data_IF_265345630910
#
_entry.id   IF_265345630910
#
_cell.length_a   1.000
_cell.length_b   1.000
_cell.length_c   1.000
_cell.angle_alpha   90.00
_cell.angle_beta   90.00
_cell.angle_gamma   90.00
#
_symmetry.space_group_name_H-M   'P 1'
#
loop_
_entity.id
_entity.type
_entity.pdbx_description
1 polymer ?
#
# COMPACT_ATOMS: atom_id res chain seq x y z
N UNK A 1 -50.15 -0.83 -16.86
CA UNK A 1 -49.56 -2.07 -16.26
C UNK A 1 -47.92 -2.27 -16.61
N UNK A 2 -47.80 -1.81 -15.06
CA UNK A 2 -46.13 -1.93 -15.02
C UNK A 2 -45.64 -3.53 -14.86
N UNK A 3 -44.87 -4.39 -14.80
CA UNK A 3 -43.53 -4.58 -14.12
C UNK A 3 -42.90 -5.74 -15.60
N UNK A 4 -41.84 -5.99 -15.71
CA UNK A 4 -40.57 -6.11 -14.42
C UNK A 4 -39.19 -6.65 -15.59
N UNK A 5 -37.69 -5.78 -15.80
CA UNK A 5 -37.15 -5.14 -14.44
C UNK A 5 -35.94 -6.00 -14.42
N UNK A 6 -34.80 -5.97 -14.60
CA UNK A 6 -33.85 -5.87 -15.01
C UNK A 6 -32.83 -7.33 -14.48
N UNK A 7 -31.56 -7.72 -15.35
CA UNK A 7 -30.28 -7.90 -14.52
C UNK A 7 -29.31 -6.74 -13.92
N UNK A 8 -29.31 -6.92 -12.49
CA UNK A 8 -28.50 -5.75 -12.19
C UNK A 8 -27.71 -6.25 -10.30
N UNK A 9 -27.35 -7.78 -10.53
CA UNK A 9 -26.96 -7.69 -9.39
C UNK A 9 -25.95 -8.69 -8.96
N UNK A 10 -24.91 -8.49 -9.85
CA UNK A 10 -23.27 -8.92 -9.74
C UNK A 10 -22.43 -7.72 -8.70
N UNK A 11 -22.47 -6.73 -8.54
CA UNK A 11 -22.19 -5.48 -8.56
C UNK A 11 -21.03 -5.50 -6.75
N UNK A 12 -21.80 -5.91 -6.27
CA UNK A 12 -21.42 -5.59 -4.65
C UNK A 12 -19.98 -6.15 -4.22
N UNK A 13 -19.43 -6.69 -4.93
CA UNK A 13 -18.40 -7.62 -4.69
C UNK A 13 -17.21 -7.05 -5.27
N UNK A 14 -17.56 -6.61 -6.71
CA UNK A 14 -16.26 -5.62 -7.81
C UNK A 14 -15.95 -4.39 -6.94
N UNK A 15 -17.15 -3.66 -6.32
CA UNK A 15 -16.97 -2.45 -5.45
C UNK A 15 -16.13 -2.32 -4.45
N UNK A 16 -16.25 -3.45 -3.73
CA UNK A 16 -15.23 -3.35 -2.12
C UNK A 16 -14.01 -3.86 -2.45
N UNK A 17 -13.81 -4.89 -3.28
CA UNK A 17 -11.89 -5.04 -4.14
C UNK A 17 -11.44 -4.01 -4.71
N UNK A 18 -12.11 -2.70 -5.09
CA UNK A 18 -11.51 -1.64 -5.16
C UNK A 18 -10.67 -0.46 -4.10
N UNK A 19 -11.12 -0.96 -3.17
CA UNK A 19 -10.83 -0.10 -1.75
C UNK A 19 -9.82 -0.90 -1.15
N UNK A 20 -9.77 -2.34 -1.17
CA UNK A 20 -8.64 -3.26 -0.91
C UNK A 20 -7.13 -3.10 -1.49
N UNK A 21 -7.31 -3.02 -2.63
CA UNK A 21 -6.24 -3.45 -3.46
C UNK A 21 -5.47 -1.96 -3.66
N UNK A 22 -3.72 -2.20 -3.44
CA UNK A 22 -2.97 -1.50 -4.32
C UNK A 22 -3.32 -1.26 -6.00
N UNK A 23 -3.64 -0.03 -6.41
CA UNK A 23 -3.78 -0.06 -7.84
C UNK A 23 -3.78 -1.38 -8.48
N UNK A 24 -5.44 -1.58 -9.60
CA UNK A 24 -5.55 -2.88 -9.83
C UNK A 24 -5.26 -3.06 -10.98
N UNK A 25 -4.57 -4.70 -10.87
CA UNK A 25 -4.76 -5.61 -11.95
C UNK A 25 -4.87 -6.80 -11.26
N UNK A 26 -6.32 -7.55 -11.49
CA UNK A 26 -6.78 -8.08 -12.75
C UNK A 26 -8.18 -8.75 -12.78
N UNK A 27 -9.00 -8.32 -13.80
CA UNK A 27 -10.63 -9.05 -13.47
C UNK A 27 -10.12 -9.96 -14.75
N UNK A 28 -10.85 -11.18 -14.36
CA UNK A 28 -11.46 -12.37 -15.22
C UNK A 28 -11.45 -13.06 -16.76
N UNK A 29 -11.23 -14.16 -16.90
CA UNK A 29 -12.36 -15.24 -17.32
C UNK A 29 -12.67 -16.41 -16.84
N UNK A 30 -13.50 -17.16 -17.63
CA UNK A 30 -14.10 -18.20 -16.78
C UNK A 30 -13.76 -19.45 -17.38
N UNK A 31 -13.97 -20.49 -16.41
CA UNK A 31 -14.63 -21.70 -16.94
C UNK A 31 -14.64 -22.90 -18.11
N UNK A 32 -14.35 -23.79 -18.76
CA UNK A 32 -15.23 -24.69 -19.51
C UNK A 32 -14.34 -25.72 -19.60
N UNK A 33 -14.90 -27.02 -19.26
CA UNK A 33 -14.05 -28.53 -19.56
C UNK A 33 -13.36 -28.87 -20.73
N UNK A 34 -12.76 -30.33 -20.26
CA UNK A 34 -12.44 -31.51 -20.66
C UNK A 34 -11.38 -31.68 -21.96
N UNK A 35 -10.52 -32.22 -21.80
CA UNK A 35 -9.94 -33.20 -22.41
C UNK A 35 -8.54 -33.90 -21.99
N UNK A 36 -8.66 -35.57 -21.81
CA UNK A 36 -7.52 -36.52 -21.38
C UNK A 36 -6.21 -36.19 -22.71
N UNK A 37 -5.79 -35.97 -21.77
CA UNK A 37 -4.44 -36.65 -22.08
C UNK A 37 -3.11 -36.73 -20.91
N UNK A 38 -2.60 -38.29 -21.27
CA UNK A 38 -1.46 -38.98 -20.15
C UNK A 38 -0.39 -38.63 -20.40
N UNK A 39 0.45 -38.24 -19.54
CA UNK A 39 2.23 -38.70 -18.83
C UNK A 39 3.16 -38.66 -20.06
N UNK A 40 4.12 -38.35 -19.81
CA UNK A 40 5.15 -38.72 -18.49
C UNK A 40 6.40 -37.57 -18.01
N UNK A 41 6.84 -38.04 -16.93
CA UNK A 41 7.90 -37.36 -16.27
C UNK A 41 9.64 -37.86 -17.01
N UNK A 42 10.08 -36.78 -16.78
CA UNK A 42 11.51 -37.12 -16.42
C UNK A 42 12.58 -35.97 -15.92
N UNK A 43 13.63 -35.69 -15.34
CA UNK A 43 14.83 -35.02 -14.94
C UNK A 43 14.14 -33.69 -14.26
N UNK A 44 14.66 -33.59 -12.78
CA UNK A 44 15.11 -32.32 -12.38
C UNK A 44 15.92 -33.06 -10.69
N UNK A 45 17.00 -33.68 -10.92
CA UNK A 45 17.13 -34.51 -9.29
C UNK A 45 18.44 -33.89 -9.49
N UNK A 46 19.30 -33.06 -10.33
CA UNK A 46 21.14 -32.80 -9.78
C UNK A 46 21.15 -30.81 -9.50
N UNK A 47 20.18 -30.10 -9.77
CA UNK A 47 20.54 -28.76 -9.41
C UNK A 47 19.82 -28.21 -8.11
N UNK A 48 20.03 -29.65 -7.07
CA UNK A 48 19.41 -28.94 -5.81
C UNK A 48 20.46 -29.21 -5.40
N UNK A 49 21.57 -29.79 -5.52
CA UNK A 49 23.27 -30.21 -4.51
C UNK A 49 23.78 -29.10 -4.68
N UNK A 50 24.20 -28.09 -5.69
CA UNK A 50 24.72 -27.17 -6.04
C UNK A 50 24.73 -25.89 -5.17
N UNK A 51 23.40 -25.83 -4.66
CA UNK A 51 22.52 -24.59 -4.44
C UNK A 51 22.65 -24.60 -3.31
N UNK A 52 22.37 -25.99 -2.56
CA UNK A 52 22.83 -25.87 -1.02
C UNK A 52 24.44 -25.55 -0.18
N UNK A 53 25.06 -26.07 -1.53
CA UNK A 53 26.87 -25.82 -0.74
C UNK A 53 27.00 -24.46 -1.10
N UNK A 54 26.14 -23.37 -2.01
CA UNK A 54 26.30 -22.08 -2.22
C UNK A 54 25.77 -21.39 -0.52
N UNK A 55 24.45 -21.66 -0.17
CA UNK A 55 23.89 -21.24 0.88
C UNK A 55 24.73 -21.10 2.77
N UNK A 56 25.46 -22.54 2.56
CA UNK A 56 26.44 -22.88 3.60
C UNK A 56 27.27 -21.75 3.75
N UNK A 57 28.24 -21.82 2.82
CA UNK A 57 28.99 -21.13 2.56
C UNK A 57 29.26 -19.58 2.69
N UNK A 58 27.63 -18.92 2.51
CA UNK A 58 27.62 -17.80 2.51
C UNK A 58 27.20 -17.19 4.45
N UNK A 59 26.40 -17.94 4.73
CA UNK A 59 26.66 -18.24 6.45
C UNK A 59 27.70 -18.02 7.36
N UNK A 60 28.33 -18.85 6.81
CA UNK A 60 29.72 -19.34 7.33
C UNK A 60 30.42 -17.65 7.36
N UNK A 61 30.55 -17.39 6.64
CA UNK A 61 31.56 -15.99 6.41
C UNK A 61 31.07 -14.90 7.14
N UNK A 62 29.54 -14.88 7.16
CA UNK A 62 29.08 -13.34 8.02
C UNK A 62 29.13 -14.22 9.52
N UNK A 63 29.29 -15.36 9.79
CA UNK A 63 29.46 -15.49 11.13
C UNK A 63 30.34 -15.28 12.14
N UNK A 64 31.63 -15.18 10.82
CA UNK A 64 32.97 -14.96 11.22
C UNK A 64 32.78 -13.49 11.57
N UNK A 65 32.35 -12.42 10.60
CA UNK A 65 32.62 -11.27 10.32
C UNK A 65 31.90 -10.54 11.54
N UNK A 66 30.94 -11.47 12.19
CA UNK A 66 30.04 -10.99 13.63
C UNK A 66 31.18 -11.17 14.80
N UNK A 67 31.78 -12.04 14.90
CA UNK A 67 32.76 -12.61 16.05
C UNK A 67 33.96 -11.54 16.22
N UNK A 68 34.14 -11.38 15.54
CA UNK A 68 35.54 -9.97 15.32
C UNK A 68 35.14 -8.51 15.41
N UNK A 69 33.89 -8.33 15.43
CA UNK A 69 34.10 -7.14 15.64
C UNK A 69 33.68 -6.42 17.64
N UNK A 70 34.02 -7.88 18.66
CA UNK A 70 33.50 -7.72 19.72
C UNK A 70 34.55 -7.54 20.75
N UNK A 71 36.24 -7.47 20.19
CA UNK A 71 37.29 -6.91 21.03
C UNK A 71 38.32 -6.18 20.59
N UNK A 72 37.52 -4.59 21.12
CA UNK A 72 39.03 -3.66 20.83
C UNK A 72 38.89 -3.02 22.68
N UNK A 73 40.19 -2.61 22.91
CA UNK A 73 40.44 -2.55 24.04
C UNK A 73 40.29 -1.21 25.03
N UNK A 74 40.06 -1.80 26.34
CA UNK A 74 40.08 -0.90 27.24
C UNK A 74 40.46 0.30 27.47
N UNK A 75 40.56 1.73 27.20
CA UNK A 75 41.49 2.78 28.10
C UNK A 75 41.04 2.75 29.06
N UNK A 76 41.63 3.55 29.94
CA UNK A 76 41.70 3.83 31.25
C UNK A 76 41.39 5.12 31.91
N UNK A 77 40.87 4.45 32.82
CA UNK A 77 40.21 5.59 33.66
C UNK A 77 41.40 6.84 34.54
N UNK A 78 40.63 8.35 34.75
CA UNK A 78 41.70 9.29 35.56
C UNK A 78 40.37 9.03 36.84
N UNK A 79 41.29 8.43 37.98
CA UNK A 79 40.46 8.38 39.32
C UNK A 79 40.27 10.43 39.51
N UNK A 80 39.52 10.73 40.13
CA UNK A 80 38.79 11.88 40.80
C UNK A 80 37.42 12.20 41.66
N UNK A 81 37.96 11.91 42.64
CA UNK A 81 36.15 12.28 43.84
C UNK A 81 35.62 13.25 43.93
N UNK A 82 34.15 13.34 43.87
CA UNK A 82 33.41 14.71 43.87
C UNK A 82 32.22 14.24 43.86
N UNK A 83 31.39 15.03 44.74
CA UNK A 83 29.67 14.35 45.03
C UNK A 83 28.82 14.23 44.30
N UNK A 84 27.47 13.94 44.74
CA UNK A 84 26.14 14.10 44.01
C UNK A 84 25.51 14.98 43.80
N UNK A 85 25.65 15.86 42.71
CA UNK A 85 24.24 16.92 43.06
C UNK A 85 23.99 17.22 40.95
N UNK A 86 22.97 17.60 40.64
CA UNK A 86 22.73 17.82 39.29
C UNK A 86 23.57 17.40 38.15
N UNK A 87 21.97 16.34 37.44
CA UNK A 87 22.14 15.64 36.10
C UNK A 87 21.05 16.93 35.70
N UNK A 88 22.02 17.92 34.93
CA UNK A 88 21.00 18.26 34.10
C UNK A 88 20.18 17.54 33.02
N UNK A 89 18.99 17.87 32.86
CA UNK A 89 18.54 18.09 31.92
C UNK A 89 19.14 17.84 30.54
N UNK A 90 19.63 16.63 29.62
CA UNK A 90 19.63 16.96 28.22
C UNK A 90 19.12 17.96 27.37
N UNK A 91 19.09 19.03 26.60
CA UNK A 91 18.03 19.94 25.95
C UNK A 91 17.45 18.67 25.00
N UNK A 92 15.71 19.11 24.86
CA UNK A 92 15.27 17.96 23.77
C UNK A 92 15.50 18.50 22.21
N UNK A 93 15.62 17.81 21.56
CA UNK A 93 16.36 18.31 19.99
C UNK A 93 14.70 19.70 19.45
N UNK A 94 15.43 20.78 19.57
CA UNK A 94 14.48 21.78 18.78
C UNK A 94 13.45 21.03 17.80
N UNK A 95 12.39 21.34 17.79
CA UNK A 95 11.38 20.86 16.72
C UNK A 95 11.73 21.88 15.65
N UNK A 96 12.17 21.20 14.68
CA UNK A 96 12.54 21.82 13.26
C UNK A 96 11.20 22.46 12.57
N UNK A 97 10.79 23.61 11.94
CA UNK A 97 9.99 23.93 11.44
C UNK A 97 9.36 23.24 10.86
N UNK A 98 7.85 23.21 10.95
CA UNK A 98 6.95 22.13 10.29
C UNK A 98 6.62 22.95 8.35
N UNK A 99 6.92 22.23 7.78
CA UNK A 99 6.98 22.90 6.25
C UNK A 99 5.15 22.73 6.13
N UNK A 100 5.06 24.62 5.84
CA UNK A 100 3.78 25.18 6.10
C UNK A 100 3.21 25.65 4.43
N UNK A 101 1.80 25.18 3.86
CA UNK A 101 1.13 25.49 2.69
C UNK A 101 0.55 26.58 3.03
N UNK A 102 0.02 27.84 2.67
CA UNK A 102 -0.85 28.79 3.20
C UNK A 102 -0.80 28.72 4.69
N UNK A 103 -0.27 28.78 5.28
CA UNK A 103 -0.64 28.65 7.01
C UNK A 103 -0.61 26.80 7.80
N UNK A 104 -1.01 26.08 6.94
CA UNK A 104 -1.61 24.54 7.17
C UNK A 104 -0.70 23.86 6.96
N UNK A 105 -0.13 23.30 8.00
CA UNK A 105 1.02 21.84 8.35
C UNK A 105 0.59 21.24 7.19
N UNK A 106 1.76 20.81 5.67
CA UNK A 106 1.64 19.86 5.13
C UNK A 106 1.17 18.73 5.03
N UNK A 107 1.52 17.96 6.17
CA UNK A 107 0.99 16.79 6.61
C UNK A 107 -0.77 16.61 6.37
N UNK A 108 -1.48 17.41 7.13
CA UNK A 108 -2.71 18.03 7.25
C UNK A 108 -3.14 17.56 5.59
N UNK A 109 -2.76 19.36 5.15
CA UNK A 109 -3.05 19.40 3.64
C UNK A 109 -2.93 18.26 2.93
N UNK A 110 -1.96 17.42 3.28
CA UNK A 110 -1.54 16.09 2.24
C UNK A 110 -2.66 15.07 2.26
N UNK A 111 -2.81 14.48 3.61
CA UNK A 111 -3.90 13.52 3.78
C UNK A 111 -4.68 14.06 3.60
N UNK A 112 -5.27 15.75 3.37
CA UNK A 112 -7.11 16.09 3.36
C UNK A 112 -6.78 15.75 1.59
N UNK A 113 -6.15 16.10 0.39
CA UNK A 113 -6.00 16.22 -1.16
C UNK A 113 -6.23 14.39 -1.26
N UNK A 114 -5.18 14.16 -0.25
CA UNK A 114 -5.25 12.49 -0.60
C UNK A 114 -6.46 11.49 -0.34
N UNK A 115 -7.58 12.24 0.81
CA UNK A 115 -8.44 11.80 0.98
C UNK A 115 -9.79 11.91 -0.25
N UNK A 116 -9.59 13.01 -0.63
CA UNK A 116 -10.50 13.39 -1.64
C UNK A 116 -10.13 12.99 -3.19
N UNK A 117 -8.61 12.62 -3.33
CA UNK A 117 -7.88 12.44 -4.69
C UNK A 117 -8.52 10.76 -4.38
N UNK A 118 -8.34 10.04 -3.81
CA UNK A 118 -8.66 8.20 -3.82
C UNK A 118 -10.16 8.35 -3.64
N UNK A 119 -10.86 8.91 -3.17
CA UNK A 119 -12.44 8.79 -2.93
C UNK A 119 -12.91 9.24 -4.42
N UNK A 120 -12.28 10.31 -5.44
CA UNK A 120 -12.61 10.45 -6.57
C UNK A 120 -12.00 9.53 -7.82
N UNK A 121 -10.79 8.58 -7.53
CA UNK A 121 -10.23 7.85 -7.77
C UNK A 121 -11.37 6.39 -7.92
N UNK A 122 -12.18 6.43 -7.08
CA UNK A 122 -12.94 5.47 -7.01
C UNK A 122 -14.01 5.20 -7.71
N UNK A 123 -14.48 6.63 -7.71
CA UNK A 123 -15.71 7.10 -8.66
C UNK A 123 -15.65 6.72 -9.97
N UNK A 124 -13.88 7.31 -10.38
CA UNK A 124 -13.50 7.01 -11.90
C UNK A 124 -13.33 6.26 -12.58
N UNK A 125 -13.00 5.49 -11.72
CA UNK A 125 -12.49 3.61 -12.04
C UNK A 125 -14.07 3.28 -12.34
N UNK A 126 -15.38 3.17 -11.27
CA UNK A 126 -16.35 2.68 -11.76
C UNK A 126 -17.23 3.55 -12.50
N UNK A 127 -17.06 4.81 -13.11
CA UNK A 127 -17.58 5.10 -14.04
C UNK A 127 -16.82 4.90 -15.17
N UNK A 128 -15.75 4.43 -15.50
CA UNK A 128 -14.98 4.36 -16.43
C UNK A 128 -15.33 2.85 -17.19
N UNK A 129 -15.96 2.07 -15.94
CA UNK A 129 -16.11 0.87 -16.07
C UNK A 129 -17.33 0.56 -16.49
N UNK A 130 -18.12 1.44 -16.20
CA UNK A 130 -19.62 1.20 -16.21
C UNK A 130 -20.30 1.47 -17.76
N UNK A 131 -19.85 1.94 -18.28
CA UNK A 131 -20.57 2.14 -19.99
C UNK A 131 -19.45 1.78 -21.05
N UNK A 132 -19.04 0.02 -21.00
CA UNK A 132 -18.34 -0.42 -21.70
C UNK A 132 -19.37 -0.75 -22.96
N UNK A 133 -19.31 0.27 -23.78
CA UNK A 133 -20.29 -0.45 -25.04
C UNK A 133 -20.27 -1.64 -25.53
N UNK A 134 -21.71 -2.29 -25.69
CA UNK A 134 -21.82 -3.28 -26.42
C UNK A 134 -20.53 -3.87 -27.39
N UNK A 135 -19.76 -4.97 -27.61
CA UNK A 135 -18.73 -4.55 -28.72
C UNK A 135 -17.77 -4.32 -28.71
N UNK A 136 -17.49 -3.20 -28.00
CA UNK A 136 -16.07 -2.70 -27.70
C UNK A 136 -15.11 -3.60 -26.84
N UNK A 137 -13.70 -4.27 -27.23
CA UNK A 137 -12.86 -4.56 -26.48
C UNK A 137 -12.44 -3.85 -25.07
N UNK A 138 -12.69 -4.51 -23.97
CA UNK A 138 -12.37 -3.78 -22.43
C UNK A 138 -10.47 -3.32 -22.71
N UNK A 139 -10.34 -2.44 -21.70
CA UNK A 139 -8.90 -1.54 -21.33
C UNK A 139 -8.30 -3.27 -20.71
N UNK A 140 -7.05 -2.76 -20.43
CA UNK A 140 -6.40 -3.63 -19.86
C UNK A 140 -5.67 -2.95 -18.98
N UNK A 141 -6.08 -3.79 -17.44
CA UNK A 141 -5.61 -2.89 -16.35
C UNK A 141 -4.05 -2.61 -15.87
N UNK A 142 -3.41 -4.13 -16.32
CA UNK A 142 -1.94 -3.89 -16.75
C UNK A 142 -1.62 -3.10 -17.02
N UNK A 143 -1.89 -2.66 -18.23
CA UNK A 143 -1.09 -1.11 -19.41
C UNK A 143 -1.45 0.01 -18.50
N UNK A 144 -3.19 -0.06 -17.93
CA UNK A 144 -3.04 1.58 -17.16
C UNK A 144 -1.73 1.55 -16.50
N UNK A 145 -1.77 0.81 -15.33
CA UNK A 145 -0.94 0.50 -14.54
C UNK A 145 0.90 0.94 -15.12
N UNK A 146 1.13 0.47 -15.62
CA UNK A 146 2.44 0.84 -16.73
C UNK A 146 2.29 2.53 -17.30
N UNK A 147 0.99 2.64 -17.84
CA UNK A 147 0.76 4.41 -18.49
C UNK A 147 1.03 5.31 -17.13
N UNK A 148 0.30 4.64 -15.85
CA UNK A 148 0.32 5.26 -14.37
C UNK A 148 1.55 5.87 -14.34
N UNK A 149 2.59 5.04 -14.11
CA UNK A 149 4.17 5.16 -13.67
C UNK A 149 4.59 5.98 -14.54
N UNK A 150 4.24 5.67 -15.82
CA UNK A 150 5.14 6.34 -17.04
C UNK A 150 4.63 8.16 -16.57
N UNK A 151 3.59 8.38 -16.80
CA UNK A 151 3.20 9.68 -16.51
C UNK A 151 3.37 10.40 -15.05
N UNK A 152 3.09 9.67 -13.73
CA UNK A 152 3.67 9.79 -12.46
C UNK A 152 5.27 9.88 -12.47
N UNK A 153 6.35 9.43 -13.37
CA UNK A 153 7.75 9.98 -13.82
C UNK A 153 7.83 11.17 -14.30
N UNK A 154 6.94 11.23 -15.58
CA UNK A 154 7.50 12.51 -16.19
C UNK A 154 6.77 13.93 -15.68
N UNK A 155 5.53 13.62 -14.70
CA UNK A 155 5.51 14.75 -14.19
C UNK A 155 6.58 15.00 -12.53
N UNK A 156 7.13 13.96 -12.53
CA UNK A 156 7.92 13.99 -11.11
C UNK A 156 9.92 14.91 -11.78
N UNK A 157 9.85 14.23 -12.66
CA UNK A 157 10.81 15.59 -13.69
C UNK A 157 10.72 16.45 -13.89
N UNK A 158 9.11 16.96 -14.45
CA UNK A 158 8.75 18.22 -14.31
C UNK A 158 8.73 18.80 -12.97
N UNK A 159 8.92 18.10 -12.22
CA UNK A 159 8.89 19.08 -10.58
C UNK A 159 9.94 18.81 -10.43
N UNK A 160 11.15 18.29 -10.45
CA UNK A 160 12.52 18.71 -9.92
C UNK A 160 13.25 19.57 -11.51
N UNK A 161 12.65 19.74 -12.18
CA UNK A 161 12.64 20.77 -13.12
C UNK A 161 12.60 22.17 -12.35
N UNK A 162 11.10 22.47 -12.05
CA UNK A 162 10.61 23.29 -11.21
C UNK A 162 11.07 23.87 -9.83
N UNK A 163 11.86 22.63 -9.14
CA UNK A 163 12.38 23.05 -7.96
C UNK A 163 13.57 23.40 -8.41
N UNK A 164 14.39 23.09 -9.37
CA UNK A 164 15.45 24.03 -9.42
C UNK A 164 15.76 25.02 -10.27
N UNK A 165 16.73 25.88 -10.50
CA UNK A 165 16.86 26.64 -10.59
C UNK A 165 16.76 26.82 -12.99
N UNK A 166 17.59 26.23 -12.79
CA UNK A 166 17.68 25.74 -14.72
C UNK A 166 17.37 24.48 -14.81
N UNK A 167 17.32 23.58 -16.02
CA UNK A 167 17.40 22.96 -16.83
C UNK A 167 18.30 22.04 -16.70
N UNK A 168 19.54 22.50 -17.17
CA UNK A 168 21.47 21.82 -17.06
C UNK A 168 21.19 21.55 -15.55
N UNK A 169 20.91 21.83 -14.52
CA UNK A 169 21.10 21.75 -13.35
C UNK A 169 20.12 20.63 -12.45
N UNK A 170 18.95 20.56 -13.33
CA UNK A 170 18.27 19.70 -12.88
C UNK A 170 18.63 18.09 -13.23
N UNK A 171 19.06 18.25 -14.95
CA UNK A 171 19.18 16.80 -15.45
C UNK A 171 21.14 16.64 -14.44
N UNK A 172 21.84 18.06 -14.65
CA UNK A 172 22.95 17.17 -13.71
C UNK A 172 22.42 16.87 -12.08
N UNK A 173 21.76 17.08 -11.17
CA UNK A 173 21.01 16.50 -10.49
C UNK A 173 20.95 15.00 -10.15
N UNK A 174 19.84 14.75 -11.84
CA UNK A 174 19.43 14.02 -11.68
C UNK A 174 20.70 12.89 -11.76
N UNK A 175 21.49 13.40 -12.80
CA UNK A 175 22.29 12.28 -13.74
C UNK A 175 23.72 12.08 -11.95
N UNK A 176 23.69 12.90 -11.43
CA UNK A 176 24.63 12.59 -10.39
C UNK A 176 23.71 12.06 -9.21
N UNK A 177 22.20 11.78 -8.93
CA UNK A 177 21.71 10.63 -8.20
C UNK A 177 21.49 9.78 -8.65
N UNK A 178 21.80 9.39 -10.28
CA UNK A 178 22.12 7.99 -10.50
C UNK A 178 23.00 7.47 -10.73
N UNK A 179 23.87 8.10 -10.93
CA UNK A 179 25.42 7.79 -10.93
C UNK A 179 26.44 7.86 -10.12
N UNK A 180 26.34 8.47 -8.73
CA UNK A 180 27.21 8.26 -7.93
C UNK A 180 26.62 7.33 -6.66
N UNK A 181 25.35 7.11 -6.62
CA UNK A 181 25.13 6.29 -5.59
C UNK A 181 23.94 5.02 -6.19
N UNK A 182 24.75 4.29 -7.03
CA UNK A 182 23.98 2.88 -7.94
C UNK A 182 23.20 2.01 -6.87
N UNK A 183 23.60 1.72 -5.14
CA UNK A 183 23.13 0.95 -4.47
C UNK A 183 21.55 1.70 -3.98
N UNK A 184 21.65 3.34 -4.09
CA UNK A 184 20.28 3.87 -3.70
C UNK A 184 19.24 3.73 -4.78
N UNK A 185 19.82 3.68 -6.02
CA UNK A 185 18.92 3.53 -7.12
C UNK A 185 18.18 1.96 -6.51
N UNK A 186 18.85 1.21 -6.80
CA UNK A 186 18.71 -0.36 -6.34
C UNK A 186 17.72 -0.71 -5.43
N UNK A 187 18.13 0.15 -4.14
CA UNK A 187 17.12 0.28 -3.29
C UNK A 187 15.68 0.49 -3.67
N UNK A 188 15.88 1.55 -4.50
CA UNK A 188 14.03 1.97 -5.20
C UNK A 188 13.46 0.85 -5.64
N UNK A 189 14.40 0.01 -6.41
CA UNK A 189 13.62 -1.53 -6.76
C UNK A 189 12.88 -2.32 -5.95
N UNK A 190 13.16 -2.54 -4.85
CA UNK A 190 12.74 -3.21 -3.11
C UNK A 190 11.35 -3.14 -3.58
N UNK A 191 10.21 -2.17 -2.86
CA UNK A 191 8.77 -1.83 -2.94
C UNK A 191 8.59 -2.29 -4.34
N UNK A 192 9.00 -1.77 -5.22
CA UNK A 192 7.98 -2.76 -6.39
C UNK A 192 8.27 -4.33 -6.84
N UNK A 193 9.47 -4.81 -6.46
CA UNK A 193 9.45 -6.24 -5.90
C UNK A 193 8.31 -6.93 -5.16
N UNK A 194 8.28 -6.13 -3.84
CA UNK A 194 7.62 -6.76 -3.05
C UNK A 194 6.31 -6.36 -3.04
N UNK A 195 5.97 -5.48 -3.92
CA UNK A 195 4.23 -5.18 -4.22
C UNK A 195 3.91 -6.36 -5.27
N UNK A 196 5.01 -6.90 -5.60
CA UNK A 196 4.51 -7.76 -6.59
C UNK A 196 4.82 -8.83 -6.27
N UNK A 197 5.45 -9.82 -5.14
CA UNK A 197 4.98 -10.65 -4.82
C UNK A 197 3.90 -10.83 -3.63
N UNK A 198 3.39 -9.03 -2.93
CA UNK A 198 2.20 -9.13 -2.71
C UNK A 198 1.13 -9.08 -3.56
N UNK A 199 1.40 -8.75 -4.84
CA UNK A 199 0.32 -9.06 -5.72
C UNK A 199 -0.23 -10.50 -6.13
N UNK A 200 1.06 -11.24 -5.78
CA UNK A 200 0.82 -12.93 -5.82
C UNK A 200 0.22 -13.29 -4.82
N UNK A 201 0.63 -13.07 -3.69
CA UNK A 201 0.16 -13.82 -2.31
C UNK A 201 -1.67 -13.10 -2.28
N UNK A 202 -1.86 -11.82 -2.46
CA UNK A 202 -3.11 -11.96 -2.95
C UNK A 202 -4.38 -12.43 -3.77
N UNK A 203 -3.91 -13.01 -4.93
CA UNK A 203 -4.35 -13.73 -5.82
C UNK A 203 -4.31 -15.12 -5.40
N UNK A 204 -3.05 -15.82 -4.70
CA UNK A 204 -3.46 -16.92 -3.69
C UNK A 204 -4.00 -17.40 -2.72
N UNK A 205 -4.64 -15.90 -2.19
CA UNK A 205 -5.38 -16.34 -0.85
C UNK A 205 -6.80 -16.24 -1.56
N UNK A 206 -7.21 -15.32 -2.70
CA UNK A 206 -8.25 -14.97 -3.33
C UNK A 206 -8.31 -16.38 -4.09
N UNK A 207 -7.69 -17.67 -3.94
CA UNK A 207 -8.19 -18.88 -4.62
C UNK A 207 -8.88 -19.95 -3.77
N UNK A 208 -8.12 -19.30 -2.75
CA UNK A 208 -8.10 -20.25 -1.11
C UNK A 208 -9.08 -19.76 0.04
N UNK A 209 -9.34 -18.61 -0.10
CA UNK A 209 -10.75 -17.68 0.73
C UNK A 209 -11.61 -17.02 -0.08
N UNK A 210 -12.57 -17.32 0.14
CA UNK A 210 -13.85 -16.21 0.35
C UNK A 210 -13.53 -14.41 0.28
N UNK A 211 -13.99 -13.95 -0.92
CA UNK A 211 -13.46 -12.83 -0.87
C UNK A 211 -13.93 -11.89 0.47
N UNK A 212 -15.29 -11.93 0.75
CA UNK A 212 -15.58 -11.51 2.00
C UNK A 212 -14.43 -11.72 3.64
N UNK A 213 -13.88 -12.80 3.11
CA UNK A 213 -13.45 -12.84 4.47
C UNK A 213 -11.68 -12.14 4.35
N UNK A 214 -10.77 -12.70 2.98
CA UNK A 214 -9.74 -11.80 2.53
C UNK A 214 -10.21 -10.70 2.58
N UNK A 215 -11.27 -10.16 2.31
CA UNK A 215 -11.05 -8.31 2.69
C UNK A 215 -10.86 -7.70 3.72
N UNK A 216 -11.98 -8.22 4.83
CA UNK A 216 -11.56 -8.17 5.99
C UNK A 216 -10.58 -8.43 6.88
N UNK A 217 -9.57 -9.83 6.84
CA UNK A 217 -8.46 -10.08 6.99
C UNK A 217 -6.92 -8.99 6.80
N UNK A 218 -7.26 -8.34 5.08
CA UNK A 218 -6.53 -7.90 4.53
C UNK A 218 -6.47 -6.18 5.53
N UNK A 219 -7.89 -5.68 6.66
CA UNK A 219 -7.11 -4.89 7.17
C UNK A 219 -6.22 -4.81 8.36
N UNK A 220 -5.57 -6.20 8.79
CA UNK A 220 -4.42 -6.34 9.15
C UNK A 220 -3.23 -5.85 9.26
N UNK A 221 -3.64 -4.94 7.47
CA UNK A 221 -2.24 -4.11 7.08
C UNK A 221 -2.02 -3.22 7.93
N UNK A 222 -3.21 -2.76 8.15
CA UNK A 222 -3.35 -1.17 9.11
C UNK A 222 -1.89 -1.24 10.31
N UNK A 223 -1.92 -2.34 10.96
CA UNK A 223 -1.36 -3.14 12.49
C UNK A 223 -0.59 -3.67 12.05
N UNK A 224 0.12 -3.82 10.99
CA UNK A 224 1.21 -4.07 10.56
C UNK A 224 1.90 -3.13 10.09
N UNK A 225 1.55 -2.19 9.23
CA UNK A 225 2.29 -1.05 8.85
C UNK A 225 2.29 -0.04 10.27
N UNK A 226 1.71 0.04 10.97
CA UNK A 226 2.05 0.56 12.39
C UNK A 226 2.75 0.32 12.90
N UNK A 227 2.75 -1.29 13.16
CA UNK A 227 4.12 -2.02 13.97
C UNK A 227 5.70 -1.89 13.30
N UNK A 228 5.68 -2.17 12.25
CA UNK A 228 6.71 -2.08 10.68
C UNK A 228 7.14 -0.45 11.25
N UNK A 229 6.11 0.59 11.17
CA UNK A 229 6.61 1.90 11.20
C UNK A 229 7.66 2.35 12.56
N UNK A 230 7.15 1.80 14.06
CA UNK A 230 7.67 1.57 14.87
C UNK A 230 9.27 0.79 14.60
N UNK A 231 9.27 -0.33 14.34
CA UNK A 231 10.56 -0.80 13.99
C UNK A 231 11.37 -0.49 13.05
N UNK A 232 11.02 0.02 11.84
CA UNK A 232 11.96 0.47 10.96
C UNK A 232 12.39 1.81 10.77
N UNK A 233 11.87 2.69 11.55
CA UNK A 233 11.70 4.54 11.67
C UNK A 233 12.38 4.52 13.18
N UNK A 234 11.86 4.46 13.95
CA UNK A 234 12.33 3.73 15.95
C UNK A 234 11.40 4.82 15.86
N UNK A 235 10.37 4.94 15.65
CA UNK A 235 8.91 5.79 16.30
C UNK A 235 8.26 5.22 17.29
N UNK A 236 8.46 5.44 18.74
CA UNK A 236 7.40 4.99 19.31
C UNK A 236 6.08 5.92 19.63
N UNK A 237 5.02 4.53 18.99
CA UNK A 237 3.75 4.92 19.37
C UNK A 237 3.07 4.35 20.89
N UNK A 238 2.57 5.66 21.53
CA UNK A 238 2.04 5.44 22.66
C UNK A 238 0.68 4.54 22.91
N UNK A 239 0.68 4.10 23.73
CA UNK A 239 -0.59 2.53 24.41
C UNK A 239 -2.09 3.64 23.66
N UNK A 240 -2.49 4.53 23.41
CA UNK A 240 -3.67 5.24 22.76
C UNK A 240 -3.77 5.77 21.67
N UNK A 241 -2.15 5.54 20.64
CA UNK A 241 -2.03 5.16 19.62
C UNK A 241 -2.47 4.39 18.47
N UNK A 242 -1.56 3.20 19.61
CA UNK A 242 -1.76 1.67 19.01
C UNK A 242 -3.53 1.17 19.61
N UNK A 243 -4.08 1.78 20.65
CA UNK A 243 -5.52 1.65 20.39
C UNK A 243 -6.29 2.24 19.43
N UNK A 244 -5.92 3.10 19.13
CA UNK A 244 -6.85 3.83 18.10
C UNK A 244 -6.40 3.34 16.60
N UNK A 245 -4.98 2.29 16.18
CA UNK A 245 -5.17 2.12 14.69
C UNK A 245 -5.71 0.61 15.49
N UNK A 246 -6.06 -0.11 15.87
CA UNK A 246 -6.67 -1.44 16.13
C UNK A 246 -8.53 -1.15 16.68
N UNK A 247 -8.96 0.30 17.21
CA UNK A 247 -10.12 0.71 16.41
C UNK A 247 -10.39 1.47 14.92
N UNK A 248 -9.48 1.69 14.53
CA UNK A 248 -9.61 1.76 13.12
C UNK A 248 -10.04 1.11 12.61
N UNK A 249 -8.85 0.06 12.35
CA UNK A 249 -8.71 -1.79 11.58
C UNK A 249 -10.42 -2.42 11.95
N UNK A 250 -10.71 -2.66 13.05
CA UNK A 250 -12.10 -2.79 13.53
C UNK A 250 -13.07 -1.77 13.07
N UNK A 251 -13.41 -0.54 12.51
CA UNK A 251 -13.87 0.34 12.00
C UNK A 251 -13.75 -0.01 10.30
N UNK A 252 -12.65 -0.41 10.12
CA UNK A 252 -12.94 -0.53 7.99
C UNK A 252 -13.60 -1.64 8.23
N UNK A 253 -13.05 -2.93 8.89
CA UNK A 253 -13.14 -3.92 8.65
C UNK A 253 -15.23 -3.99 8.58
N UNK A 254 -16.03 -3.18 9.68
CA UNK A 254 -17.28 -3.19 9.29
C UNK A 254 -17.87 -2.41 8.54
N UNK A 255 -17.60 -1.23 8.09
CA UNK A 255 -17.56 -0.48 6.62
C UNK A 255 -17.40 -1.23 5.40
N UNK A 256 -16.64 -1.82 5.44
CA UNK A 256 -16.37 -2.80 4.54
C UNK A 256 -17.01 -4.36 4.50
N UNK A 257 -17.37 -4.80 5.27
CA UNK A 257 -18.49 -6.05 5.73
C UNK A 257 -19.39 -6.22 4.34
N UNK A 258 -18.91 -7.61 4.01
CA UNK A 258 -19.78 -7.80 2.45
C UNK A 258 -21.39 -8.05 3.30
N UNK A 259 -22.60 -7.35 2.20
CA UNK A 259 -23.89 -7.41 2.76
C UNK A 259 -24.65 -8.30 2.28
N UNK A 260 -23.96 -8.62 1.49
CA UNK A 260 -24.52 -10.04 0.93
C UNK A 260 -23.76 -11.17 1.19
N UNK A 261 -24.44 -12.12 1.73
CA UNK A 261 -24.17 -13.32 1.96
C UNK A 261 -23.89 -14.25 0.57
N UNK A 262 -22.80 -14.84 0.60
CA UNK A 262 -22.59 -16.01 -0.26
C UNK A 262 -23.63 -17.01 0.15
N UNK A 263 -24.58 -17.35 -0.72
CA UNK A 263 -25.47 -18.77 -0.77
C UNK A 263 -24.03 -19.99 -0.87
N UNK A 264 -23.81 -20.34 0.40
CA UNK A 264 -22.82 -21.59 1.10
C UNK A 264 -23.59 -22.55 -0.07
N UNK A 265 -23.07 -23.14 -0.83
CA UNK A 265 -23.34 -24.56 -0.50
C UNK A 265 -22.93 -25.28 1.04
N UNK A 266 -24.17 -26.13 1.13
CA UNK A 266 -24.01 -26.42 2.90
C UNK A 266 -22.40 -27.93 2.67
N UNK A 267 -21.79 -27.04 4.04
CA UNK A 267 -20.65 -28.15 4.43
C UNK A 267 -20.09 -27.60 5.38
N UNK A 268 -20.88 -28.49 6.61
CA UNK A 268 -19.99 -27.91 7.40
C UNK A 268 -18.41 -28.37 8.32
N UNK A 269 -18.15 -26.92 8.58
CA UNK A 269 -17.27 -27.73 10.14
C UNK A 269 -15.77 -28.39 9.79
N UNK A 270 -14.68 -27.82 9.06
CA UNK A 270 -13.61 -28.02 9.39
C UNK A 270 -12.59 -26.84 8.50
N UNK A 271 -11.89 -26.00 9.34
CA UNK A 271 -10.15 -25.14 8.64
C UNK A 271 -9.96 -26.09 7.19
N UNK A 272 -10.33 -26.36 6.35
CA UNK A 272 -9.58 -26.96 6.05
C UNK A 272 -8.20 -26.94 5.49
N UNK A 273 -7.26 -27.81 5.32
CA UNK A 273 -5.61 -27.06 5.20
C UNK A 273 -5.47 -25.95 3.75
N UNK A 274 -6.41 -25.92 3.01
CA UNK A 274 -6.35 -25.06 1.81
C UNK A 274 -6.86 -23.62 2.50
N UNK A 275 -8.08 -23.64 3.33
CA UNK A 275 -8.39 -22.19 4.02
C UNK A 275 -6.93 -21.88 4.93
N UNK A 276 -6.49 -22.14 5.53
CA UNK A 276 -5.04 -21.83 6.47
C UNK A 276 -3.93 -21.71 5.15
N UNK A 277 -4.00 -21.99 4.00
CA UNK A 277 -2.67 -21.53 3.28
C UNK A 277 -3.24 -20.17 3.03
N UNK A 278 -4.74 -20.06 2.47
CA UNK A 278 -5.08 -18.82 1.94
C UNK A 278 -5.11 -17.70 3.45
N UNK A 279 -5.25 -17.74 4.31
CA UNK A 279 -4.55 -17.44 5.76
C UNK A 279 -3.41 -16.67 5.77
N UNK A 280 -2.81 -17.65 5.93
CA UNK A 280 -1.31 -17.46 6.07
C UNK A 280 -0.48 -16.33 4.72
N UNK A 281 -1.16 -16.63 3.53
CA UNK A 281 -0.77 -16.02 2.36
C UNK A 281 -1.62 -14.19 2.40
N UNK A 282 -2.57 -14.09 2.65
CA UNK A 282 -3.43 -12.70 3.33
C UNK A 282 -2.18 -12.16 4.24
N UNK A 283 -2.05 -12.79 5.15
CA UNK A 283 -0.96 -12.30 6.89
C UNK A 283 -0.19 -12.01 5.78
N UNK A 284 0.79 -12.78 5.22
CA UNK A 284 1.85 -12.16 4.35
C UNK A 284 1.90 -11.46 3.33
N UNK A 285 0.63 -11.00 2.71
CA UNK A 285 0.62 -9.92 2.08
C UNK A 285 0.35 -8.67 2.59
N UNK A 286 -0.24 -8.55 3.67
CA UNK A 286 -0.16 -7.14 4.92
C UNK A 286 0.85 -7.18 4.85
N UNK A 287 1.62 -8.04 5.48
CA UNK A 287 3.02 -7.75 5.98
C UNK A 287 4.24 -6.99 5.35
N UNK A 288 4.10 -7.97 4.10
CA UNK A 288 4.49 -7.32 2.43
C UNK A 288 4.13 -5.46 2.12
N UNK A 289 2.90 -5.72 2.48
CA UNK A 289 2.19 -4.26 1.83
C UNK A 289 3.06 -3.29 3.18
N UNK A 290 2.75 -3.28 4.51
CA UNK A 290 3.51 -2.46 5.35
C UNK A 290 4.55 -2.10 5.32
N UNK A 291 5.67 -3.40 4.82
CA UNK A 291 7.04 -3.10 4.82
C UNK A 291 7.17 -2.26 3.73
N UNK A 292 6.59 -2.81 2.41
CA UNK A 292 7.06 -1.42 1.25
C UNK A 292 6.44 -0.54 1.39
N UNK A 293 5.43 0.24 2.20
CA UNK A 293 5.21 1.45 2.62
C UNK A 293 5.89 2.43 3.51
N UNK A 294 6.24 1.05 4.44
CA UNK A 294 7.06 2.07 5.43
C UNK A 294 8.54 2.02 4.85
N UNK A 295 9.05 1.14 4.41
CA UNK A 295 10.38 1.47 3.61
C UNK A 295 10.42 2.20 2.42
N UNK A 296 9.35 2.97 1.56
CA UNK A 296 9.23 3.79 0.63
C UNK A 296 8.95 5.17 1.47
N UNK A 297 8.39 5.05 2.93
CA UNK A 297 8.32 6.38 3.93
C UNK A 297 9.86 6.47 4.24
N UNK A 298 11.04 5.63 4.45
CA UNK A 298 12.26 5.70 4.94
C UNK A 298 13.13 6.02 4.46
N UNK A 299 12.79 6.04 2.68
CA UNK A 299 13.77 6.36 1.47
C UNK A 299 13.31 7.58 1.38
N UNK A 300 12.02 8.22 1.80
CA UNK A 300 11.26 9.43 1.48
C UNK A 300 11.84 10.61 2.76
N UNK A 301 12.22 9.62 3.91
CA UNK A 301 12.68 10.87 4.90
C UNK A 301 13.79 11.05 5.55
N UNK A 302 14.55 9.79 5.28
CA UNK A 302 15.67 9.53 5.72
C UNK A 302 17.05 10.19 4.68
N UNK A 303 16.63 9.81 2.91
CA UNK A 303 17.76 10.85 2.32
C UNK A 303 17.45 12.05 2.07
N UNK A 304 18.82 12.65 1.74
CA UNK A 304 18.71 14.22 1.23
C UNK A 304 18.36 14.46 -0.04
N UNK A 305 18.33 14.00 -0.85
CA UNK A 305 17.50 13.40 -2.31
C UNK A 305 16.35 14.31 -2.19
N UNK A 306 15.89 15.24 -3.31
CA UNK A 306 14.53 15.46 -3.20
C UNK A 306 13.56 14.73 -3.65
N UNK A 307 12.03 14.29 -2.78
CA UNK A 307 11.31 13.92 -2.92
C UNK A 307 11.19 13.28 -4.17
N UNK A 308 11.15 14.39 -5.47
CA UNK A 308 10.62 14.05 -7.04
C UNK A 308 12.20 13.38 -7.31
N UNK A 309 12.76 13.17 -7.11
CA UNK A 309 14.08 12.70 -7.47
C UNK A 309 13.62 11.03 -7.53
N UNK A 310 14.00 10.77 -5.86
CA UNK A 310 13.17 9.62 -5.44
C UNK A 310 11.78 9.04 -6.08
N UNK A 311 10.75 9.90 -6.48
CA UNK A 311 9.48 9.25 -7.65
C UNK A 311 9.69 8.93 -8.47
N UNK A 312 10.99 9.56 -9.36
CA UNK A 312 11.41 9.33 -10.29
C UNK A 312 12.30 7.78 -10.26
N UNK A 313 13.45 7.52 -9.53
CA UNK A 313 13.51 6.54 -9.48
C UNK A 313 12.54 5.20 -8.97
N UNK A 314 11.72 5.39 -8.36
CA UNK A 314 10.54 4.62 -8.17
C UNK A 314 9.77 4.22 -9.42
N UNK A 315 9.14 5.33 -9.62
CA UNK A 315 8.54 5.36 -11.23
C UNK A 315 9.14 4.57 -12.35
N UNK A 316 10.42 4.73 -12.19
CA UNK A 316 11.03 3.90 -13.69
C UNK A 316 11.10 2.61 -13.13
N UNK A 317 11.19 2.01 -11.55
CA UNK A 317 11.38 0.82 -11.32
C UNK A 317 9.85 0.09 -11.45
N UNK A 318 8.72 1.39 -10.91
CA UNK A 318 7.42 0.95 -11.27
C UNK A 318 6.94 0.93 -12.79
N UNK A 319 7.63 0.76 -13.93
CA UNK A 319 7.16 1.45 -14.99
C UNK A 319 7.66 0.33 -15.22
N UNK A 320 9.38 -0.22 -15.50
CA UNK A 320 9.47 -1.56 -15.84
C UNK A 320 9.36 -2.79 -15.47
N UNK A 321 8.43 -2.72 -13.90
CA UNK A 321 7.56 -3.99 -13.55
C UNK A 321 6.50 -3.97 -14.74
N UNK A 322 5.66 -2.56 -14.26
CA UNK A 322 4.20 -2.90 -15.03
C UNK A 322 4.28 -3.38 -16.00
N UNK A 323 5.48 -3.31 -17.01
CA UNK A 323 5.29 -3.34 -18.58
C UNK A 323 5.47 -5.27 -18.47
N UNK A 324 6.49 -5.66 -17.83
CA UNK A 324 6.98 -6.73 -17.40
C UNK A 324 5.80 -7.63 -16.85
N UNK A 325 4.68 -6.97 -16.13
CA UNK A 325 3.39 -7.62 -15.55
C UNK A 325 2.44 -8.05 -16.73
N UNK A 326 2.52 -6.40 -17.74
CA UNK A 326 1.44 -6.49 -18.84
C UNK A 326 1.59 -7.60 -19.92
N UNK A 327 2.38 -7.80 -20.22
CA UNK A 327 3.34 -8.77 -21.27
C UNK A 327 3.26 -10.37 -20.66
N UNK A 328 3.47 -10.43 -19.32
CA UNK A 328 3.02 -11.54 -18.63
C UNK A 328 1.96 -11.86 -18.04
N UNK A 329 0.84 -11.37 -18.01
CA UNK A 329 -0.45 -11.57 -17.61
C UNK A 329 -1.20 -11.31 -19.06
N UNK A 330 -0.80 -10.37 -19.68
CA UNK A 330 -1.90 -10.16 -21.12
C UNK A 330 -1.49 -10.38 -22.37
N UNK A 331 -0.27 -10.89 -22.24
CA UNK A 331 0.70 -10.56 -23.60
C UNK A 331 -0.25 -11.29 -24.83
N UNK A 332 -1.28 -12.05 -24.69
CA UNK A 332 -1.72 -12.40 -25.56
C UNK A 332 -3.12 -11.48 -26.33
N UNK A 333 -3.72 -10.83 -25.16
CA UNK A 333 -4.29 -10.15 -25.59
C UNK A 333 -3.72 -8.54 -26.50
N UNK A 334 -2.45 -8.61 -25.84
CA UNK A 334 -1.67 -6.97 -26.31
C UNK A 334 -1.24 -7.48 -27.84
N UNK A 335 -0.84 -8.52 -28.37
CA UNK A 335 -0.58 -9.14 -29.41
C UNK A 335 -1.73 -9.04 -30.04
N UNK A 336 -3.06 -9.02 -30.00
CA UNK A 336 -4.18 -9.52 -30.98
C UNK A 336 -4.58 -8.13 -30.46
N UNK A 337 -5.09 -7.41 -30.32
CA UNK A 337 -6.01 -6.38 -29.97
C UNK A 337 -4.88 -4.83 -29.59
N UNK A 338 -3.54 -5.42 -29.38
CA UNK A 338 -2.41 -3.78 -29.34
C UNK A 338 -2.65 -3.62 -27.88
N UNK A 339 -1.64 -2.74 -27.47
CA UNK A 339 -0.76 -2.57 -25.98
C UNK A 339 -1.79 -1.42 -25.79
N UNK A 340 -2.76 -0.79 -26.39
CA UNK A 340 -3.58 0.55 -25.69
C UNK A 340 -5.09 -0.35 -26.37
N UNK A 341 -5.41 -1.18 -26.18
CA UNK A 341 -6.87 -1.75 -26.72
C UNK A 341 -7.89 -1.13 -26.30
N UNK A 342 -8.80 -0.42 -26.14
CA UNK A 342 -10.06 0.10 -25.74
C UNK A 342 -9.73 1.33 -25.06
N UNK A 343 -8.95 2.13 -25.40
CA UNK A 343 -8.47 3.35 -24.65
C UNK A 343 -9.23 4.64 -25.16
N UNK A 344 -10.01 5.35 -24.31
CA UNK A 344 -11.20 6.41 -24.33
C UNK A 344 -10.22 7.37 -23.55
N UNK A 345 -10.91 8.33 -23.77
CA UNK A 345 -10.81 10.01 -22.73
C UNK A 345 -11.03 9.57 -21.13
N UNK A 346 -12.17 8.82 -20.96
CA UNK A 346 -12.34 7.96 -19.52
C UNK A 346 -11.07 7.38 -19.35
N UNK A 347 -10.57 6.23 -20.26
CA UNK A 347 -9.39 5.72 -19.37
C UNK A 347 -8.27 6.51 -19.32
N UNK A 348 -7.69 7.55 -19.66
CA UNK A 348 -6.85 8.37 -20.02
C UNK A 348 -7.18 9.55 -18.34
N UNK A 349 -8.42 10.04 -18.25
CA UNK A 349 -9.09 10.14 -16.92
C UNK A 349 -8.16 9.54 -15.64
N UNK A 350 -8.55 8.24 -15.70
CA UNK A 350 -8.24 7.35 -14.32
C UNK A 350 -6.62 7.23 -14.64
N UNK A 351 -5.91 7.20 -15.76
CA UNK A 351 -4.62 7.54 -15.57
C UNK A 351 -4.01 8.59 -15.13
N UNK A 352 -4.70 9.85 -15.05
CA UNK A 352 -3.94 10.78 -14.52
C UNK A 352 -4.49 11.00 -13.20
N UNK A 353 -5.91 10.54 -12.62
CA UNK A 353 -6.15 10.64 -11.30
C UNK A 353 -5.14 9.59 -10.84
N UNK A 354 -4.57 8.45 -11.08
CA UNK A 354 -4.52 7.59 -10.68
C UNK A 354 -2.66 8.42 -10.47
N UNK A 355 -1.90 8.65 -11.38
CA UNK A 355 -0.57 9.16 -11.45
C UNK A 355 -1.03 10.84 -10.09
N UNK A 356 -1.55 11.29 -10.03
CA UNK A 356 -2.14 12.50 -9.29
C UNK A 356 -1.96 11.68 -7.76
N UNK A 357 -2.31 10.62 -7.61
CA UNK A 357 -2.51 9.67 -6.30
C UNK A 357 -1.66 9.24 -5.84
N UNK A 358 -0.58 9.07 -7.31
CA UNK A 358 1.06 8.25 -6.69
C UNK A 358 1.57 9.51 -6.21
N UNK A 359 1.75 11.10 -6.63
CA UNK A 359 2.91 11.87 -6.05
C UNK A 359 2.25 12.40 -4.99
N UNK A 360 0.62 12.53 -4.51
CA UNK A 360 0.14 13.14 -3.02
C UNK A 360 0.99 11.76 -2.37
N UNK A 361 0.76 10.91 -2.73
CA UNK A 361 1.01 9.33 -1.59
C UNK A 361 2.51 9.41 -1.42
N UNK A 362 3.33 9.78 -1.90
CA UNK A 362 5.09 10.01 -2.04
C UNK A 362 4.88 11.44 -1.24
N UNK A 363 4.11 12.66 -1.43
CA UNK A 363 4.06 13.71 -0.09
C UNK A 363 3.74 13.25 0.91
N UNK A 364 2.55 12.60 1.25
CA UNK A 364 2.02 12.17 1.79
C UNK A 364 2.89 10.97 3.13
N UNK A 365 3.65 10.34 2.42
CA UNK A 365 4.62 9.16 3.42
C UNK A 365 5.82 10.41 3.60
N UNK A 366 6.41 11.79 3.45
CA UNK A 366 7.27 12.27 3.35
C UNK A 366 7.14 12.94 4.78
N UNK A 367 5.66 13.41 4.29
CA UNK A 367 5.13 15.26 5.61
C UNK A 367 4.25 14.02 6.80
N UNK A 368 3.44 12.85 6.23
CA UNK A 368 2.52 12.72 7.26
C UNK A 368 3.18 11.10 7.93
N UNK A 369 3.42 10.42 7.15
CA UNK A 369 4.19 8.84 7.88
C UNK A 369 3.22 8.06 6.47
N UNK A 370 3.08 6.79 6.53
CA UNK A 370 2.16 5.04 5.96
C UNK A 370 1.17 5.04 7.49
N UNK A 371 1.14 5.33 8.75
CA UNK A 371 0.34 5.07 9.43
C UNK A 371 -0.70 5.94 9.58
N UNK A 372 -0.53 7.37 9.02
CA UNK A 372 -1.29 8.45 9.22
C UNK A 372 -2.17 7.96 7.56
N UNK A 373 -1.23 7.53 6.37
CA UNK A 373 -1.45 7.21 5.43
C UNK A 373 -2.70 6.40 5.31
N UNK A 374 -2.64 5.63 6.29
CA UNK A 374 -3.80 4.16 6.71
C UNK A 374 -5.19 5.00 7.11
N UNK A 375 -5.26 5.93 7.85
CA UNK A 375 -5.88 6.73 8.30
C UNK A 375 -7.07 7.46 7.32
N UNK A 376 -6.19 8.04 6.15
CA UNK A 376 -7.13 9.13 5.37
C UNK A 376 -7.34 8.12 4.40
N UNK A 377 -6.89 6.50 3.90
CA UNK A 377 -7.44 5.79 3.03
C UNK A 377 -8.66 4.95 3.67
N UNK A 378 -8.66 4.69 5.28
CA UNK A 378 -10.12 4.61 5.92
C UNK A 378 -11.48 5.57 6.00
N UNK A 379 -10.87 6.83 6.04
CA UNK A 379 -11.82 8.14 5.54
C UNK A 379 -12.25 8.35 4.39
N UNK A 380 -11.05 8.27 3.22
CA UNK A 380 -11.90 7.89 2.26
C UNK A 380 -12.65 7.26 1.60
N UNK A 381 -12.95 5.93 2.30
CA UNK A 381 -13.19 4.51 1.91
C UNK A 381 -15.22 4.91 2.72
N UNK A 382 -15.25 6.17 3.78
CA UNK A 382 -16.35 6.22 3.95
C UNK A 382 -16.70 7.57 3.29
N UNK A 383 -16.08 8.27 2.95
CA UNK A 383 -16.14 8.90 2.05
C UNK A 383 -16.49 8.84 0.77
N UNK A 384 -16.02 7.85 -0.11
CA UNK A 384 -16.44 7.23 -0.93
C UNK A 384 -18.02 6.53 -1.25
N UNK A 385 -18.54 5.89 -0.07
CA UNK A 385 -19.97 5.48 0.35
C UNK A 385 -20.88 5.84 0.68
N UNK A 386 -20.37 7.50 1.40
CA UNK A 386 -21.30 8.26 1.45
C UNK A 386 -21.80 9.35 -0.03
N UNK A 387 -20.99 9.23 -0.66
CA UNK A 387 -21.09 9.68 -2.23
C UNK A 387 -21.60 8.72 -2.94
N UNK A 388 -21.49 7.73 -2.56
CA UNK A 388 -22.48 6.76 -3.66
C UNK A 388 -23.54 6.24 -3.34
N UNK A 389 -23.91 6.29 -1.60
CA UNK A 389 -24.89 6.55 -1.12
C UNK A 389 -26.10 8.01 -1.87
N UNK A 390 -25.73 9.11 -1.63
CA UNK A 390 -26.13 10.72 -2.06
C UNK A 390 -26.49 10.84 -3.15
N UNK A 391 -25.09 10.13 -4.51
CA UNK A 391 -25.19 10.46 -5.71
C UNK A 391 -25.75 9.25 -6.75
N UNK A 392 -25.56 8.37 -6.54
CA UNK A 392 -25.72 7.21 -7.50
C UNK A 392 -26.95 6.28 -6.27
N UNK A 393 -27.41 6.28 -5.67
CA UNK A 393 -27.97 5.55 -4.94
C UNK A 393 -27.89 3.84 -4.56
N UNK A 394 -27.11 3.72 -5.03
CA UNK A 394 -26.75 2.39 -5.08
C UNK A 394 -26.55 1.59 -3.63
N UNK A 395 -26.27 2.47 -2.89
CA UNK A 395 -25.70 1.97 -1.42
C UNK A 395 -26.84 2.16 -0.36
N UNK A 396 -27.57 1.34 0.05
CA UNK A 396 -28.09 2.00 1.55
C UNK A 396 -27.27 1.52 3.22
N UNK A 397 -26.79 2.97 3.49
CA UNK A 397 -26.07 2.50 4.90
C UNK A 397 -27.07 2.10 5.52
N UNK A 398 -26.43 0.56 6.60
CA UNK A 398 -26.91 -0.36 7.61
C UNK A 398 -26.47 -0.10 8.59
N UNK A 399 -26.65 -0.49 9.98
CA UNK A 399 -26.12 -0.02 10.81
C UNK A 399 -24.81 -0.59 11.23
N UNK A 400 -24.08 -1.88 10.87
CA UNK A 400 -23.06 -1.79 10.39
C UNK A 400 -21.87 -0.94 9.93
N UNK A 401 -22.75 -0.33 8.87
CA UNK A 401 -21.30 0.22 8.12
C UNK A 401 -21.75 1.85 9.34
N UNK A 402 -22.66 2.53 9.96
CA UNK A 402 -22.48 3.22 11.02
C UNK A 402 -21.62 3.89 11.86
N UNK A 403 -22.09 2.25 12.43
CA UNK A 403 -21.05 1.25 13.47
C UNK A 403 -19.30 1.72 13.27
N UNK A 404 -18.71 1.33 12.12
CA UNK A 404 -17.70 0.81 11.31
C UNK A 404 -17.40 2.25 11.07
N UNK A 405 -18.07 3.57 10.68
CA UNK A 405 -18.34 5.18 10.32
C UNK A 405 -17.63 5.65 11.83
N UNK A 406 -18.46 5.36 13.04
CA UNK A 406 -18.45 6.06 13.81
C UNK A 406 -17.07 5.07 14.75
N UNK A 407 -16.84 4.09 14.59
CA UNK A 407 -15.24 3.89 15.16
C UNK A 407 -13.75 4.41 14.42
N UNK A 408 -13.69 4.16 13.29
CA UNK A 408 -13.08 5.08 12.40
C UNK A 408 -12.54 6.38 12.72
N UNK A 409 -13.57 7.22 12.41
CA UNK A 409 -13.62 8.62 12.97
C UNK A 409 -13.49 9.31 14.54
N UNK A 410 -14.09 8.21 15.36
CA UNK A 410 -13.35 8.07 16.57
C UNK A 410 -11.60 7.61 16.34
N UNK A 411 -11.25 6.81 16.10
CA UNK A 411 -10.07 6.26 15.89
C UNK A 411 -9.15 7.26 15.51
N UNK A 412 -9.70 8.04 14.53
CA UNK A 412 -9.00 8.93 13.57
C UNK A 412 -8.83 10.19 14.71
N UNK A 413 -9.72 10.43 15.21
CA UNK A 413 -9.92 11.55 17.08
C UNK A 413 -8.86 11.33 17.38
N UNK A 414 -8.97 10.11 18.12
CA UNK A 414 -8.26 9.22 19.02
C UNK A 414 -6.25 10.06 18.73
N UNK A 415 -6.52 9.25 17.95
CA UNK A 415 -4.50 9.17 17.37
C UNK A 415 -4.02 10.58 16.75
N UNK A 416 -5.17 11.49 16.72
CA UNK A 416 -4.79 12.90 16.38
C UNK A 416 -4.69 13.72 17.66
N UNK A 417 -5.28 13.46 18.39
CA UNK A 417 -5.59 14.54 19.51
C UNK A 417 -5.55 14.25 20.99
N UNK A 418 -5.71 12.90 20.88
CA UNK A 418 -5.48 11.97 21.80
C UNK A 418 -6.70 11.55 22.97
N UNK A 419 -6.99 11.16 24.29
CA UNK A 419 -7.74 10.95 25.01
C UNK A 419 -7.85 12.71 25.45
N UNK A 420 -9.24 12.73 25.40
CA UNK A 420 -9.77 14.08 25.95
C UNK A 420 -9.41 14.65 27.79
N UNK A 421 -9.01 15.34 28.07
CA UNK A 421 -8.42 15.61 29.52
C UNK A 421 -9.57 14.77 30.22
N UNK A 422 -11.09 15.37 30.54
CA UNK A 422 -11.82 14.83 31.30
C UNK A 422 -12.17 13.36 31.70
N UNK A 423 -11.52 12.33 30.75
CA UNK A 423 -10.99 11.33 30.39
C UNK A 423 -9.99 10.55 31.57
N UNK A 424 -9.00 11.52 31.48
CA UNK A 424 -7.72 11.27 31.78
C UNK A 424 -7.82 11.43 33.46
N UNK A 425 -8.65 12.56 33.37
CA UNK A 425 -8.46 13.05 34.88
C UNK A 425 -9.12 11.84 35.45
N UNK A 426 -10.05 11.28 35.21
CA UNK A 426 -10.72 9.80 36.02
C UNK A 426 -9.97 8.70 35.91
N UNK A 427 -8.95 8.60 35.08
CA UNK A 427 -7.93 7.53 35.21
C UNK A 427 -6.92 7.67 36.12
N UNK A 428 -6.42 9.00 35.98
CA UNK A 428 -5.67 9.26 36.92
C UNK A 428 -5.65 9.43 38.44
N UNK A 429 -6.98 9.04 38.74
CA UNK A 429 -7.38 9.36 40.36
C UNK A 429 -7.85 8.20 40.91
N UNK A 430 -6.94 6.86 40.15
CA UNK A 430 -7.57 5.31 40.61
C UNK A 430 -6.04 4.55 41.08
#
# INVERSE_FOLDING_TARGET
>A
AYTDVHPRREWLGAAMAAQVAPSPSVLGAPTAASEDVQEPSYEATEATETTKILEERTEIELSDDIQHLEEAPECPSPAGKGDPKAAAAAPSPAKEPEATLCGIPMKWMSLLLLTVQTSGQALLIRWSKSQSTPGQVPYLSSTVVFFTEVLKTVCSIGLVVLESEDVGTAVNTLVHHFTDDPFEVVKAAIPSLIYTIQNNLMFYSFDKLSAPVQQVLYQMKILTTAGLGVLMLGKSLTATKWGACFMLTVGVAFVEWPRKSPQAPGGADTFGSDQVKGFIAVLLACFTSGFAAVFIQKMLQQTTASIWVRNIQFGLFGSIMGLLVSFGQDGHKILRDGFCQGYNVRVVSVIAMNAIGGLLCAVMLKYAGATLGCFSTAISIILTCACSWALLGDFSPDGLFLLGTFLAIAASLLFGLGFPEWLTSRFSSK
#
